data_IF_053412865329
#
_entry.id   IF_053412865329
#
_cell.length_a   1.000
_cell.length_b   1.000
_cell.length_c   1.000
_cell.angle_alpha   90.00
_cell.angle_beta   90.00
_cell.angle_gamma   90.00
#
_symmetry.space_group_name_H-M   'P 1'
#
loop_
_entity.id
_entity.type
_entity.pdbx_description
1 polymer ?
#
# COMPACT_ATOMS: atom_id res chain seq x y z
N UNK A 1 0.30 3.39 -32.19
CA UNK A 1 0.74 4.40 -31.85
C UNK A 1 -0.15 4.75 -30.20
N UNK A 2 0.44 3.90 -29.47
CA UNK A 2 -0.37 3.74 -28.17
C UNK A 2 0.25 4.91 -26.91
N UNK A 3 -1.42 4.73 -26.78
CA UNK A 3 -1.89 6.07 -26.09
C UNK A 3 -1.68 5.95 -24.71
N UNK A 4 0.01 6.56 -24.03
CA UNK A 4 0.22 6.40 -22.66
C UNK A 4 -1.40 6.97 -22.29
N UNK A 5 -1.63 5.74 -21.21
CA UNK A 5 -3.05 5.91 -20.56
C UNK A 5 -2.70 6.88 -19.19
N UNK A 6 -3.31 8.10 -19.23
CA UNK A 6 -2.79 9.01 -18.06
C UNK A 6 -3.31 8.75 -16.95
N UNK A 7 -2.24 8.03 -15.98
CA UNK A 7 -3.24 7.44 -14.48
C UNK A 7 -2.84 8.33 -13.61
N UNK A 8 -2.73 9.90 -13.46
CA UNK A 8 -2.46 10.63 -12.27
C UNK A 8 -3.49 11.84 -12.34
N UNK A 9 -3.89 12.10 -11.81
CA UNK A 9 -4.88 13.61 -11.70
C UNK A 9 -6.24 13.42 -12.37
N UNK A 10 -6.44 12.02 -11.87
CA UNK A 10 -7.96 11.63 -12.11
C UNK A 10 -8.87 11.98 -10.82
N UNK A 11 -10.49 12.00 -11.03
CA UNK A 11 -11.35 12.22 -10.32
C UNK A 11 -11.27 11.09 -9.37
N UNK A 12 -11.69 11.05 -8.11
CA UNK A 12 -12.05 9.45 -6.88
C UNK A 12 -13.23 9.31 -7.35
N UNK A 13 -13.25 7.78 -7.20
CA UNK A 13 -14.22 7.32 -7.74
C UNK A 13 -14.67 6.27 -6.67
N UNK A 14 -16.52 6.55 -6.08
CA UNK A 14 -16.85 6.06 -4.84
C UNK A 14 -16.90 4.62 -4.81
N UNK A 15 -16.65 4.09 -3.76
CA UNK A 15 -16.50 2.72 -2.96
C UNK A 15 -17.13 2.59 -2.02
N UNK A 16 -18.30 1.90 -1.72
CA UNK A 16 -19.45 1.87 -0.45
C UNK A 16 -19.41 3.47 -0.11
N UNK A 17 -19.46 4.49 -0.55
CA UNK A 17 -19.76 5.69 -0.11
C UNK A 17 -18.30 6.15 0.48
N UNK A 18 -17.14 6.07 -0.01
CA UNK A 18 -16.10 6.30 0.30
C UNK A 18 -15.28 6.71 -1.16
N UNK A 19 -14.77 7.70 -1.25
CA UNK A 19 -13.98 8.67 -2.61
C UNK A 19 -12.71 7.79 -2.33
N UNK A 20 -12.16 7.20 -3.30
CA UNK A 20 -10.93 5.94 -3.76
C UNK A 20 -10.05 6.66 -4.44
N UNK A 21 -8.58 5.91 -5.19
CA UNK A 21 -8.23 6.53 -6.30
C UNK A 21 -8.91 5.78 -7.30
N UNK A 22 -9.19 6.14 -8.72
CA UNK A 22 -9.88 5.49 -9.36
C UNK A 22 -9.46 3.71 -9.66
N UNK A 23 -7.92 3.31 -9.72
CA UNK A 23 -7.21 1.99 -9.78
C UNK A 23 -7.62 1.55 -8.81
N UNK A 24 -8.19 1.44 -7.59
CA UNK A 24 -8.41 1.43 -6.36
C UNK A 24 -9.72 0.89 -6.65
N UNK A 25 -10.72 1.69 -7.28
CA UNK A 25 -12.19 1.61 -7.45
C UNK A 25 -12.02 -0.04 -8.25
N UNK A 26 -11.30 0.11 -9.39
CA UNK A 26 -11.38 -0.51 -11.09
C UNK A 26 -10.82 -2.18 -10.16
N UNK A 27 -9.99 -2.49 -9.28
CA UNK A 27 -9.76 -3.79 -8.53
C UNK A 27 -10.06 -3.84 -7.03
N UNK A 28 -11.28 -3.32 -6.55
CA UNK A 28 -12.34 -3.47 -5.43
C UNK A 28 -12.05 -5.07 -5.24
N UNK A 29 -12.14 -5.70 -5.86
CA UNK A 29 -12.53 -7.22 -5.71
C UNK A 29 -11.46 -7.71 -5.08
N UNK A 30 -9.92 -7.55 -5.66
CA UNK A 30 -8.59 -8.05 -4.88
C UNK A 30 -8.57 -7.45 -3.88
N UNK A 31 -8.65 -5.90 -3.22
CA UNK A 31 -9.06 -5.67 -1.55
C UNK A 31 -9.71 -5.99 -1.05
N UNK A 32 -11.03 -6.35 -0.99
CA UNK A 32 -12.30 -7.29 -0.82
C UNK A 32 -11.74 -9.10 -0.59
N UNK A 33 -10.92 -10.03 -1.03
CA UNK A 33 -11.14 -10.94 -1.27
C UNK A 33 -9.50 -11.23 -0.76
N UNK A 34 -8.69 -10.07 -0.25
CA UNK A 34 -7.52 -10.04 0.53
C UNK A 34 -7.92 -11.24 1.53
N UNK A 35 -6.73 -12.28 1.47
CA UNK A 35 -6.53 -13.64 2.81
C UNK A 35 -5.24 -13.14 3.41
N UNK A 36 -5.71 -12.31 4.95
CA UNK A 36 -4.97 -12.43 5.84
C UNK A 36 -3.90 -12.98 6.16
N UNK A 37 -3.03 -13.11 7.27
CA UNK A 37 -2.23 -14.22 7.69
C UNK A 37 -2.30 -14.25 9.02
N UNK A 38 -2.83 -15.20 10.09
CA UNK A 38 -2.82 -14.90 11.61
C UNK A 38 -1.29 -13.77 12.28
N UNK A 39 -0.23 -14.06 11.31
CA UNK A 39 0.95 -13.56 11.95
C UNK A 39 1.21 -12.15 11.45
N UNK A 40 0.37 -11.62 10.38
CA UNK A 40 -0.12 -10.59 10.05
C UNK A 40 0.06 -9.16 11.17
N UNK A 41 0.87 -8.50 10.79
CA UNK A 41 0.62 -7.13 11.17
C UNK A 41 0.04 -5.75 10.95
N UNK A 42 -1.07 -5.20 10.94
CA UNK A 42 -2.02 -3.88 10.37
C UNK A 42 -1.46 -2.38 10.64
N UNK A 43 -0.98 -2.10 10.10
CA UNK A 43 -1.01 -0.29 10.13
C UNK A 43 -1.88 0.46 9.60
N UNK A 44 -2.94 0.65 10.61
CA UNK A 44 -4.29 1.31 9.62
C UNK A 44 -4.13 2.52 10.31
N UNK A 45 -4.07 3.57 9.31
CA UNK A 45 -3.74 4.76 9.99
C UNK A 45 -4.72 5.93 8.68
N UNK A 46 -5.57 6.95 9.15
CA UNK A 46 -5.59 8.20 8.18
C UNK A 46 -4.64 8.48 7.03
N UNK A 47 -4.68 8.75 5.68
CA UNK A 47 -3.78 9.30 5.12
C UNK A 47 -3.25 10.44 5.61
N UNK A 48 -1.47 10.35 6.00
CA UNK A 48 -0.78 11.57 6.74
C UNK A 48 -0.46 11.78 7.82
N UNK A 49 -0.72 10.70 8.96
CA UNK A 49 -1.67 10.62 10.32
C UNK A 49 -0.16 9.81 10.82
N UNK A 50 0.94 9.72 10.24
CA UNK A 50 2.62 9.39 10.36
C UNK A 50 2.53 7.77 10.25
N UNK A 51 1.97 7.04 8.76
CA UNK A 51 2.14 6.10 8.62
C UNK A 51 3.89 5.53 8.33
N UNK A 52 4.16 6.29 7.34
CA UNK A 52 5.26 6.20 7.41
C UNK A 52 6.77 6.24 7.97
N UNK A 53 6.18 6.66 9.79
CA UNK A 53 6.93 6.97 10.79
C UNK A 53 6.27 5.73 11.47
N UNK A 54 5.87 5.57 12.05
CA UNK A 54 5.60 4.18 12.79
C UNK A 54 5.46 2.78 11.89
N UNK A 55 5.58 2.93 10.34
CA UNK A 55 6.25 1.70 9.60
C UNK A 55 7.72 1.65 9.62
N UNK A 56 8.60 2.54 9.75
CA UNK A 56 9.70 2.50 10.11
C UNK A 56 10.40 1.90 11.25
N UNK A 57 9.63 2.90 12.75
CA UNK A 57 9.88 2.05 13.52
C UNK A 57 9.54 0.43 13.90
N UNK A 58 7.66 -0.12 13.19
CA UNK A 58 7.82 -1.31 13.37
C UNK A 58 8.87 -2.73 12.79
N UNK A 59 9.32 -1.70 11.29
CA UNK A 59 10.65 -2.61 10.69
C UNK A 59 12.24 -2.26 11.11
N UNK A 60 12.35 -1.48 11.84
CA UNK A 60 13.43 -1.24 13.21
C UNK A 60 13.11 -2.83 13.97
N UNK A 61 11.89 -2.80 14.71
CA UNK A 61 11.54 -3.52 15.96
C UNK A 61 11.87 -5.12 15.15
N UNK A 62 11.05 -5.23 14.24
CA UNK A 62 11.56 -6.57 13.36
C UNK A 62 12.83 -6.95 12.81
N UNK A 63 13.85 -6.13 12.59
CA UNK A 63 15.44 -6.18 12.34
C UNK A 63 15.84 -6.38 13.80
N UNK A 64 15.10 -6.28 15.03
CA UNK A 64 16.38 -5.97 16.33
C UNK A 64 17.10 -4.49 16.21
N UNK A 65 16.73 -3.61 15.57
CA UNK A 65 17.48 -2.17 15.54
C UNK A 65 18.32 -2.49 14.09
N UNK A 66 18.03 -3.18 13.09
CA UNK A 66 19.65 -3.09 12.36
C UNK A 66 19.24 -2.61 11.74
N UNK A 67 19.67 -0.98 11.30
CA UNK A 67 19.19 0.29 10.48
C UNK A 67 20.10 -0.66 9.22
N UNK A 68 20.78 -1.31 8.97
CA UNK A 68 21.17 -1.59 7.22
C UNK A 68 20.52 -2.66 6.83
N UNK A 69 19.69 -3.38 7.68
CA UNK A 69 18.75 -4.24 7.24
C UNK A 69 17.29 -3.65 6.75
N UNK A 70 17.09 -2.48 7.72
CA UNK A 70 15.92 -1.61 7.16
C UNK A 70 16.55 -1.18 6.12
N UNK A 71 17.71 -0.45 5.32
CA UNK A 71 17.90 0.55 4.11
C UNK A 71 17.54 -0.41 2.65
N UNK A 72 16.80 -2.28 3.35
CA UNK A 72 17.44 -3.19 1.92
C UNK A 72 16.38 -2.51 0.80
N UNK A 73 15.43 -2.39 1.24
CA UNK A 73 14.30 -1.40 0.18
C UNK A 73 13.67 -0.15 0.69
N UNK A 74 13.21 0.58 -0.46
CA UNK A 74 12.14 1.38 0.07
C UNK A 74 10.95 0.96 0.83
N UNK A 75 10.34 2.01 2.22
CA UNK A 75 9.76 1.35 3.09
C UNK A 75 7.79 1.04 2.38
N UNK A 76 7.81 1.65 1.16
CA UNK A 76 6.82 1.09 0.61
C UNK A 76 6.34 -0.42 -0.19
N UNK A 77 7.82 -0.82 -0.49
CA UNK A 77 7.96 -2.35 -0.72
C UNK A 77 8.55 -3.24 0.32
N UNK A 78 8.95 -2.52 1.82
CA UNK A 78 9.00 -3.45 2.99
C UNK A 78 7.75 -3.36 3.59
N UNK A 79 7.11 -2.24 3.65
CA UNK A 79 5.59 -2.35 4.71
C UNK A 79 4.78 -2.04 3.76
N UNK A 80 4.45 -3.16 2.52
CA UNK A 80 3.22 -2.68 1.22
C UNK A 80 2.00 -1.74 1.87
N UNK A 81 1.35 -1.12 0.74
CA UNK A 81 0.79 -0.38 0.83
C UNK A 81 -0.36 -1.13 -0.03
N UNK A 82 -1.80 -1.95 1.03
CA UNK A 82 -2.88 -3.10 0.83
C UNK A 82 -3.26 -2.92 0.15
N UNK A 83 -4.25 -1.80 -0.23
CA UNK A 83 -5.27 -1.16 -1.26
C UNK A 83 -4.26 -0.54 -2.58
N UNK A 84 -2.94 0.24 -2.57
CA UNK A 84 -2.69 1.04 -3.46
C UNK A 84 -2.47 0.08 -4.77
N UNK A 85 -3.37 0.00 -5.67
CA UNK A 85 -2.91 -1.19 -7.02
C UNK A 85 -2.87 0.36 -8.08
N UNK A 86 -1.34 0.13 -8.60
CA UNK A 86 -0.84 0.99 -9.43
C UNK A 86 -0.93 0.50 -10.86
N UNK A 87 -0.85 0.59 -11.87
CA UNK A 87 -0.32 -0.10 -13.44
C UNK A 87 1.36 -0.16 -13.53
N UNK A 88 1.99 -0.80 -12.61
CA UNK A 88 3.33 -0.55 -13.07
C UNK A 88 3.94 -0.61 -11.63
N UNK A 89 3.42 -0.56 -10.43
CA UNK A 89 4.09 -0.70 -9.18
C UNK A 89 3.74 -2.18 -8.66
N UNK A 90 4.61 -2.45 -7.73
CA UNK A 90 4.18 -3.31 -6.81
C UNK A 90 3.01 -3.56 -5.78
N UNK A 91 2.03 -3.80 -5.56
CA UNK A 91 0.97 -4.25 -4.65
C UNK A 91 1.16 -5.14 -3.44
N UNK A 92 0.51 -4.94 -2.27
CA UNK A 92 0.66 -5.68 -1.27
C UNK A 92 -0.23 -6.62 -0.76
N UNK A 93 -1.07 -6.98 -1.96
CA UNK A 93 -2.31 -8.37 -2.22
C UNK A 93 -1.55 -9.72 -2.09
N UNK A 94 -0.07 -9.89 -2.32
CA UNK A 94 0.29 -10.85 -2.86
C UNK A 94 1.66 -11.17 -1.78
N UNK A 95 1.73 -10.74 -1.12
CA UNK A 95 2.95 -10.60 -0.20
C UNK A 95 2.48 -11.21 0.83
#
# INVERSE_FOLDING_TARGET
MDKKVDIFRRELVDVQGIPLFWSIAEQWSQVESFEARPDDLLISTYPKSGTTWISEILDLIYNNGDAEKCKRDAIYKRVPFMELIIPGLSNGIFS
#
